data_IF_025363376469
#
_entry.id   IF_025363376469
#
_cell.length_a   1.000
_cell.length_b   1.000
_cell.length_c   1.000
_cell.angle_alpha   90.00
_cell.angle_beta   90.00
_cell.angle_gamma   90.00
#
_symmetry.space_group_name_H-M   'P 1'
#
loop_
_entity.id
_entity.type
_entity.pdbx_description
1 polymer ?
#
# COMPACT_ATOMS: atom_id res chain seq x y z
N UNK A 1 7.43 11.53 23.54
CA UNK A 1 6.97 9.91 22.91
C UNK A 1 7.15 10.07 21.81
N UNK A 2 7.71 9.35 21.03
CA UNK A 2 7.96 9.55 19.42
C UNK A 2 6.86 9.37 18.74
N UNK A 3 6.00 9.83 17.52
CA UNK A 3 5.07 9.21 16.92
C UNK A 3 4.89 7.98 16.10
N UNK A 4 5.74 7.01 16.15
CA UNK A 4 5.72 5.45 16.09
C UNK A 4 5.15 4.89 17.10
N UNK A 5 5.43 5.51 18.36
CA UNK A 5 5.57 4.36 19.76
C UNK A 5 3.73 4.89 20.01
N UNK A 6 3.07 5.91 19.25
CA UNK A 6 1.31 6.48 19.62
C UNK A 6 0.94 5.78 18.05
N UNK A 7 1.51 5.72 17.36
CA UNK A 7 0.75 4.75 15.95
C UNK A 7 0.97 3.21 16.63
N UNK A 8 1.97 2.86 17.05
CA UNK A 8 2.09 1.28 17.72
C UNK A 8 1.25 1.28 18.52
N UNK A 9 1.20 2.21 19.41
CA UNK A 9 0.21 1.64 20.43
C UNK A 9 -1.33 2.12 20.05
N UNK A 10 -1.79 2.98 18.85
CA UNK A 10 -3.20 2.50 18.40
C UNK A 10 -3.35 1.92 17.55
N UNK A 11 -2.17 0.59 17.08
CA UNK A 11 -2.43 0.08 15.69
C UNK A 11 -1.94 -1.80 16.49
N UNK A 12 -1.75 -1.53 17.81
CA UNK A 12 -0.15 -2.96 18.16
C UNK A 12 -0.77 -2.86 19.51
N UNK A 13 -0.99 -2.49 20.33
CA UNK A 13 -1.80 -2.15 21.64
C UNK A 13 -3.30 -2.11 21.12
N UNK A 14 -4.04 -3.07 21.74
CA UNK A 14 -5.84 -3.15 21.70
C UNK A 14 -5.65 -1.61 22.91
N UNK A 15 -5.82 -0.32 22.35
CA UNK A 15 -6.51 0.21 23.19
C UNK A 15 -7.46 -0.38 23.54
N UNK A 16 -7.60 -0.72 25.16
CA UNK A 16 -8.57 -1.28 25.59
C UNK A 16 -10.13 -1.35 24.97
N UNK A 17 -10.31 -1.65 24.07
CA UNK A 17 -11.38 -1.92 23.47
C UNK A 17 -12.75 -2.21 24.17
N UNK A 18 -12.58 -2.53 25.36
CA UNK A 18 -13.51 -3.03 26.77
C UNK A 18 -13.66 -1.92 27.33
N UNK A 19 -12.85 -1.67 27.55
CA UNK A 19 -13.12 -0.36 28.75
C UNK A 19 -13.60 1.24 27.83
N UNK A 20 -13.05 1.26 26.13
CA UNK A 20 -13.36 2.33 25.48
C UNK A 20 -15.22 1.93 25.38
N UNK A 21 -15.17 1.01 24.68
CA UNK A 21 -16.70 0.31 24.87
C UNK A 21 -17.71 0.05 25.93
N UNK A 22 -17.44 0.55 27.02
CA UNK A 22 -18.16 0.21 28.38
C UNK A 22 -18.33 1.86 28.34
N UNK A 23 -17.10 2.74 28.50
CA UNK A 23 -17.14 4.28 28.44
C UNK A 23 -18.44 4.97 27.39
N UNK A 24 -19.02 4.45 25.83
CA UNK A 24 -19.77 4.77 24.97
C UNK A 24 -20.69 3.83 25.12
N UNK A 25 -21.11 2.67 26.08
CA UNK A 25 -22.13 2.17 25.98
C UNK A 25 -22.49 1.08 25.04
N UNK A 26 -21.54 0.77 24.48
CA UNK A 26 -21.34 -0.24 23.51
C UNK A 26 -21.43 -2.05 24.08
N UNK A 27 -22.35 -2.46 23.73
CA UNK A 27 -22.42 -4.22 24.31
C UNK A 27 -21.25 -5.40 24.01
N UNK A 28 -21.13 -4.67 22.86
CA UNK A 28 -20.36 -5.98 22.15
C UNK A 28 -19.02 -4.81 22.16
N UNK A 29 -17.78 -5.77 22.34
CA UNK A 29 -17.42 -4.96 21.75
C UNK A 29 -15.91 -6.64 20.59
N UNK A 30 -15.56 -6.20 19.68
CA UNK A 30 -14.99 -7.11 18.39
C UNK A 30 -13.27 -7.46 18.77
N UNK A 31 -12.61 -8.22 19.29
CA UNK A 31 -11.45 -8.02 19.38
C UNK A 31 -11.22 -8.25 17.58
N UNK A 32 -9.88 -7.79 17.49
CA UNK A 32 -8.97 -7.65 16.16
C UNK A 32 -7.66 -8.90 16.14
N UNK A 33 -7.57 -10.04 15.64
CA UNK A 33 -6.50 -10.44 15.75
C UNK A 33 -5.61 -9.85 14.46
N UNK A 34 -4.87 -8.78 14.60
CA UNK A 34 -3.86 -8.13 13.86
C UNK A 34 -3.18 -9.11 13.00
N UNK A 35 -2.34 -10.37 14.08
CA UNK A 35 -1.89 -11.00 13.45
C UNK A 35 -2.16 -12.51 12.34
N UNK A 36 -3.79 -12.11 12.90
CA UNK A 36 -4.53 -13.11 11.75
C UNK A 36 -4.96 -12.67 10.42
N UNK A 37 -4.98 -11.08 10.57
CA UNK A 37 -5.92 -10.01 9.74
C UNK A 37 -4.31 -10.37 8.70
N UNK A 38 -3.46 -9.88 8.73
CA UNK A 38 -1.87 -10.09 7.83
C UNK A 38 -1.66 -11.31 7.57
N UNK A 39 -2.10 -12.43 8.53
CA UNK A 39 -1.17 -13.30 7.52
C UNK A 39 -2.87 -14.72 8.09
N UNK A 40 -3.67 -14.80 7.39
CA UNK A 40 -5.16 -15.62 7.64
C UNK A 40 -5.10 -17.35 7.56
N UNK A 41 -4.10 -17.56 6.99
CA UNK A 41 -3.89 -19.03 6.99
C UNK A 41 -3.15 -19.30 8.02
N UNK A 42 -2.09 -18.44 8.99
CA UNK A 42 -1.19 -18.90 9.66
C UNK A 42 -1.64 -20.54 10.58
N UNK A 43 -2.61 -20.34 10.71
CA UNK A 43 -2.97 -20.96 11.96
C UNK A 43 -3.47 -22.74 10.97
N UNK A 44 -3.72 -22.55 9.69
CA UNK A 44 -4.02 -23.56 8.63
C UNK A 44 -3.12 -24.73 8.58
N UNK A 45 -3.85 -25.95 9.00
CA UNK A 45 -2.69 -26.76 8.94
C UNK A 45 -1.70 -26.61 7.46
N UNK A 46 -0.95 -27.72 7.69
CA UNK A 46 -0.07 -28.03 6.47
C UNK A 46 -0.94 -28.72 5.42
N UNK A 47 -1.22 -29.68 6.05
CA UNK A 47 -2.18 -30.73 5.27
C UNK A 47 -3.44 -30.28 4.73
N UNK A 48 -4.14 -29.61 5.03
CA UNK A 48 -5.20 -28.85 5.14
C UNK A 48 -5.25 -28.25 3.55
N UNK A 49 -6.18 -28.36 2.93
CA UNK A 49 -6.73 -28.21 1.34
C UNK A 49 -6.84 -26.56 1.22
N UNK A 50 -5.46 -26.09 1.28
CA UNK A 50 -5.30 -24.47 0.93
C UNK A 50 -6.59 -24.14 0.27
N UNK A 51 -6.62 -24.76 -0.97
CA UNK A 51 -8.03 -24.25 -2.01
C UNK A 51 -9.59 -24.21 -1.98
N UNK A 52 -9.91 -25.04 -0.87
CA UNK A 52 -11.15 -25.16 -0.03
C UNK A 52 -11.10 -23.98 1.00
N UNK A 53 -10.40 -24.28 1.59
CA UNK A 53 -9.77 -22.95 2.83
C UNK A 53 -9.92 -21.51 2.04
N UNK A 54 -9.48 -21.44 0.72
CA UNK A 54 -9.24 -19.78 0.55
C UNK A 54 -10.97 -19.96 0.04
N UNK A 55 -11.66 -20.69 -0.95
CA UNK A 55 -12.70 -20.11 -1.10
C UNK A 55 -13.95 -20.20 -0.42
N UNK A 56 -13.76 -20.88 0.97
CA UNK A 56 -14.47 -20.72 2.32
C UNK A 56 -14.12 -18.87 3.05
N UNK A 57 -12.85 -19.31 2.92
CA UNK A 57 -12.43 -17.45 3.28
C UNK A 57 -13.44 -16.34 2.28
N UNK A 58 -12.70 -16.58 1.21
CA UNK A 58 -13.28 -15.21 -0.10
C UNK A 58 -15.23 -15.55 0.18
N UNK A 59 -15.32 -16.79 0.65
CA UNK A 59 -16.61 -16.33 0.67
C UNK A 59 -17.53 -15.80 1.94
N UNK A 60 -16.69 -15.70 2.77
CA UNK A 60 -16.83 -14.84 4.22
C UNK A 60 -16.70 -13.56 4.17
N UNK A 61 -15.62 -13.17 3.55
CA UNK A 61 -15.43 -11.60 3.20
C UNK A 61 -16.14 -11.14 1.95
N UNK A 62 -16.94 -11.95 0.98
CA UNK A 62 -18.11 -11.69 0.14
C UNK A 62 -19.37 -11.27 1.10
N UNK A 63 -19.66 -12.25 1.89
CA UNK A 63 -20.72 -11.71 3.14
C UNK A 63 -20.72 -10.98 3.38
N UNK A 64 -19.45 -10.06 3.99
CA UNK A 64 -19.23 -9.29 4.83
C UNK A 64 -19.06 -7.82 3.93
N UNK A 65 -18.85 -7.93 2.75
CA UNK A 65 -18.75 -7.04 2.10
C UNK A 65 -20.56 -6.71 1.69
N UNK A 66 -21.09 -7.30 1.76
CA UNK A 66 -22.62 -7.05 0.80
C UNK A 66 -22.97 -6.59 2.02
N UNK A 67 -22.74 -6.72 3.60
CA UNK A 67 -23.41 -6.08 4.70
C UNK A 67 -22.85 -4.84 5.21
N UNK A 68 -21.71 -4.35 4.34
CA UNK A 68 -21.56 -2.99 4.16
C UNK A 68 -20.84 -2.21 5.84
N UNK A 69 -19.88 -1.21 5.64
CA UNK A 69 -19.55 -0.90 6.55
C UNK A 69 -20.03 -0.73 7.97
N UNK A 70 -21.40 -0.46 7.94
CA UNK A 70 -22.50 -0.14 9.38
C UNK A 70 -23.01 -1.74 10.18
N UNK A 71 -22.78 -2.70 9.12
CA UNK A 71 -23.33 -4.17 9.77
C UNK A 71 -21.76 -5.01 9.78
N UNK A 72 -21.11 -5.12 9.15
CA UNK A 72 -19.93 -5.98 9.21
C UNK A 72 -19.26 -5.42 10.24
N UNK A 73 -18.77 -5.59 11.17
CA UNK A 73 -17.80 -4.96 12.41
C UNK A 73 -16.34 -4.79 11.74
N UNK A 74 -15.60 -5.86 10.52
CA UNK A 74 -14.54 -5.64 10.33
C UNK A 74 -14.41 -4.62 9.40
N UNK A 75 -15.22 -4.76 7.92
CA UNK A 75 -15.38 -3.90 7.46
C UNK A 75 -15.45 -2.40 8.22
N UNK A 76 -16.39 -2.37 9.09
CA UNK A 76 -16.54 -0.69 9.96
C UNK A 76 -15.29 -0.35 10.71
N UNK A 77 -14.84 -1.30 10.63
CA UNK A 77 -13.33 -1.09 11.47
C UNK A 77 -11.96 -0.54 10.81
N UNK A 78 -11.84 -1.03 9.85
CA UNK A 78 -11.02 -0.78 8.75
C UNK A 78 -11.33 0.26 7.58
N UNK A 79 -12.25 0.84 7.67
CA UNK A 79 -12.93 2.53 7.38
C UNK A 79 -12.25 3.40 7.69
N UNK A 80 -11.72 2.78 9.10
CA UNK A 80 -11.18 4.33 9.71
C UNK A 80 -9.99 4.53 8.75
N UNK A 81 -9.34 3.28 8.75
CA UNK A 81 -8.05 3.68 7.98
C UNK A 81 -7.81 4.72 6.04
N UNK A 82 -8.89 4.14 5.84
CA UNK A 82 -9.60 4.93 5.06
C UNK A 82 -9.80 6.87 5.26
N UNK A 83 -10.35 6.47 6.68
CA UNK A 83 -10.49 8.21 7.09
C UNK A 83 -9.46 8.92 7.35
N UNK A 84 -8.91 8.18 8.45
CA UNK A 84 -7.78 8.81 8.48
C UNK A 84 -6.37 9.21 7.75
N UNK A 85 -6.47 8.66 6.20
CA UNK A 85 -5.46 8.70 5.01
C UNK A 85 -5.07 9.81 4.93
N UNK A 86 -5.45 11.55 5.11
CA UNK A 86 -4.83 12.72 4.82
C UNK A 86 -4.26 13.16 5.99
N UNK A 87 -4.67 12.72 7.29
CA UNK A 87 -3.91 12.65 8.33
C UNK A 87 -2.25 11.77 8.50
N UNK A 88 -2.50 10.88 7.76
CA UNK A 88 -1.47 9.98 7.66
C UNK A 88 -0.02 10.65 6.65
N UNK A 89 -0.92 11.12 5.73
CA UNK A 89 -0.29 12.26 4.08
C UNK A 89 0.74 13.41 5.18
N UNK A 90 -0.08 14.04 5.84
CA UNK A 90 0.47 15.72 6.80
C UNK A 90 1.32 14.79 7.53
N UNK A 91 1.39 13.21 8.19
CA UNK A 91 2.23 13.51 8.80
C UNK A 91 3.83 13.10 7.81
N UNK A 92 3.59 12.26 6.76
CA UNK A 92 4.60 11.86 5.46
C UNK A 92 5.18 13.33 5.26
N UNK A 93 4.23 13.95 4.32
CA UNK A 93 4.86 15.33 4.09
C UNK A 93 5.40 16.18 4.41
N UNK A 94 4.96 16.22 6.11
CA UNK A 94 5.84 17.21 7.09
C UNK A 94 6.98 16.75 7.38
N UNK A 95 7.07 15.40 7.08
CA UNK A 95 8.72 14.86 7.63
C UNK A 95 8.85 14.90 9.06
N UNK A 96 7.45 14.61 9.53
CA UNK A 96 7.78 14.24 10.91
C UNK A 96 7.97 12.70 11.78
N UNK A 97 8.44 11.89 10.33
CA UNK A 97 8.81 10.80 10.52
C UNK A 97 10.13 10.83 10.40
N UNK A 98 11.02 10.21 11.92
CA UNK A 98 12.59 9.98 11.54
C UNK A 98 12.94 9.02 10.03
N UNK A 99 14.38 8.70 10.11
CA UNK A 99 14.45 7.82 8.92
C UNK A 99 13.99 6.66 9.87
N UNK A 100 14.59 6.36 10.64
CA UNK A 100 14.13 5.05 10.99
C UNK A 100 12.62 4.54 11.64
N UNK A 101 11.64 5.65 12.20
CA UNK A 101 10.31 5.45 11.98
C UNK A 101 9.47 5.42 10.95
N UNK A 102 10.26 5.94 9.72
CA UNK A 102 10.07 5.73 8.34
C UNK A 102 9.97 4.49 7.51
N UNK A 103 10.87 4.13 7.77
CA UNK A 103 11.44 2.68 7.28
C UNK A 103 10.29 1.63 7.93
N UNK A 104 10.12 1.62 9.12
CA UNK A 104 9.00 0.82 10.00
C UNK A 104 7.61 1.33 9.27
N UNK A 105 7.14 2.37 9.10
CA UNK A 105 5.95 3.13 7.92
C UNK A 105 5.91 2.01 7.19
N UNK A 106 7.02 2.41 6.21
CA UNK A 106 6.90 1.45 4.97
C UNK A 106 6.85 -0.03 5.08
N UNK A 107 7.68 -0.44 5.80
CA UNK A 107 7.53 -1.63 6.37
C UNK A 107 6.65 -2.58 6.89
N UNK A 108 5.81 -1.71 7.68
CA UNK A 108 4.90 -2.35 8.60
C UNK A 108 3.29 -2.23 8.40
N UNK A 109 3.08 -0.34 8.18
CA UNK A 109 1.88 -0.04 7.89
C UNK A 109 1.39 0.25 6.20
N UNK A 110 2.73 0.30 5.78
CA UNK A 110 2.23 0.43 4.41
C UNK A 110 2.11 -0.82 3.88
N UNK A 111 2.09 -2.46 4.09
CA UNK A 111 1.50 -2.93 3.32
C UNK A 111 0.08 -3.67 4.33
N UNK A 112 0.27 -3.11 4.95
CA UNK A 112 -1.14 -3.14 5.94
C UNK A 112 -2.37 -2.35 5.53
N UNK A 113 -1.84 -1.40 5.37
CA UNK A 113 -3.17 -0.59 5.10
C UNK A 113 -3.53 -0.83 3.56
N UNK A 114 -2.12 -1.04 2.61
CA UNK A 114 -2.54 -1.79 1.23
C UNK A 114 -3.39 -2.89 1.33
N UNK A 115 -3.45 -3.73 2.22
CA UNK A 115 -4.31 -5.21 2.77
C UNK A 115 -5.57 -4.64 3.09
N UNK A 116 -5.63 -3.97 4.16
CA UNK A 116 -7.14 -3.85 4.42
C UNK A 116 -8.24 -2.50 3.76
N UNK A 117 -7.40 -1.92 3.33
CA UNK A 117 -8.19 -0.80 3.03
C UNK A 117 -7.98 -0.15 1.17
N UNK A 118 -7.51 -1.27 0.71
CA UNK A 118 -7.22 -1.12 -0.89
C UNK A 118 -7.73 -2.42 -1.58
N UNK A 119 -8.98 -2.59 -2.19
CA UNK A 119 -9.32 -3.93 -2.65
C UNK A 119 -9.79 -4.14 -4.10
N UNK A 120 -10.23 -5.26 -4.70
CA UNK A 120 -10.54 -4.91 -5.71
C UNK A 120 -12.07 -5.07 -5.75
N UNK A 121 -13.23 -4.29 -6.93
CA UNK A 121 -14.60 -4.10 -6.26
C UNK A 121 -15.11 -5.58 -5.59
N UNK A 122 -16.12 -5.69 -5.05
CA UNK A 122 -16.79 -7.02 -4.69
C UNK A 122 -17.15 -8.04 -6.19
N UNK A 123 -17.80 -7.60 -6.57
CA UNK A 123 -18.12 -7.81 -8.23
C UNK A 123 -16.64 -9.59 -8.69
N UNK A 124 -15.52 -8.83 -8.50
CA UNK A 124 -14.49 -8.97 -8.89
C UNK A 124 -13.99 -10.44 -8.08
N UNK A 125 -14.53 -10.24 -6.88
CA UNK A 125 -14.02 -11.48 -5.53
C UNK A 125 -15.44 -12.48 -5.81
N UNK A 126 -16.33 -11.84 -6.17
CA UNK A 126 -16.89 -13.08 -6.57
C UNK A 126 -17.08 -14.30 -8.04
N UNK A 127 -16.85 -13.17 -8.91
CA UNK A 127 -16.23 -13.79 -10.16
C UNK A 127 -14.70 -14.52 -10.02
N UNK A 128 -13.92 -14.00 -9.09
CA UNK A 128 -12.74 -15.08 -8.54
C UNK A 128 -13.04 -16.27 -8.25
N UNK A 129 -14.05 -15.94 -6.94
CA UNK A 129 -14.92 -17.33 -6.61
C UNK A 129 -15.48 -18.29 -7.60
N UNK A 130 -16.12 -17.90 -8.12
CA UNK A 130 -17.05 -18.50 -9.50
C UNK A 130 -15.96 -19.39 -10.23
N UNK A 131 -14.47 -18.67 -10.31
CA UNK A 131 -13.37 -20.09 -11.02
C UNK A 131 -12.84 -20.74 -10.52
N UNK A 132 -12.74 -20.30 -9.18
CA UNK A 132 -12.12 -21.46 -8.41
C UNK A 132 -13.19 -22.33 -7.75
N UNK A 133 -14.05 -22.42 -7.94
CA UNK A 133 -15.11 -23.17 -7.86
C UNK A 133 -15.52 -23.74 -9.09
N UNK A 134 -15.50 -23.43 -9.78
CA UNK A 134 -15.02 -24.10 -11.15
C UNK A 134 -13.99 -24.84 -11.44
N UNK A 135 -12.98 -24.92 -10.74
CA UNK A 135 -11.38 -25.53 -11.21
C UNK A 135 -10.92 -24.80 -12.05
N UNK A 136 -11.15 -23.68 -12.73
CA UNK A 136 -10.21 -22.88 -14.11
C UNK A 136 -9.18 -21.80 -12.98
N UNK A 137 -9.10 -21.31 -12.03
CA UNK A 137 -8.11 -20.72 -11.14
C UNK A 137 -8.16 -21.14 -9.88
N UNK A 138 -6.31 -20.89 -9.57
CA UNK A 138 -6.25 -21.60 -8.20
C UNK A 138 -5.62 -20.18 -7.66
N UNK A 139 -5.62 -20.08 -6.19
CA UNK A 139 -4.89 -19.15 -5.41
C UNK A 139 -3.73 -20.56 -4.44
N UNK A 140 -2.68 -20.17 -4.61
CA UNK A 140 -1.45 -20.74 -4.12
C UNK A 140 -1.43 -20.06 -2.78
N UNK A 141 -0.51 -20.80 -1.77
CA UNK A 141 -0.24 -20.16 -0.67
C UNK A 141 1.28 -18.98 -1.19
N UNK A 142 1.29 -18.38 0.32
CA UNK A 142 2.23 -17.79 0.19
C UNK A 142 3.57 -17.74 -0.40
N UNK A 143 4.74 -16.59 -0.97
CA UNK A 143 6.00 -17.02 -1.13
C UNK A 143 6.35 -17.89 -2.33
N UNK A 144 5.09 -17.45 -3.20
CA UNK A 144 5.61 -18.50 -4.72
C UNK A 144 7.31 -18.06 -5.39
N UNK A 145 7.98 -19.16 -5.52
CA UNK A 145 8.62 -19.13 -6.58
C UNK A 145 8.96 -19.58 -7.82
N UNK A 146 9.55 -19.26 -8.84
CA UNK A 146 9.76 -19.29 -10.16
C UNK A 146 10.84 -19.29 -10.18
N UNK A 147 10.62 -20.82 -11.29
CA UNK A 147 11.82 -20.91 -12.02
C UNK A 147 11.97 -21.58 -13.56
N UNK A 148 12.15 -21.21 -15.01
CA UNK A 148 12.19 -21.29 -15.94
C UNK A 148 12.87 -22.72 -16.55
N UNK A 149 12.65 -23.77 -17.21
CA UNK A 149 13.28 -24.63 -17.84
C UNK A 149 12.98 -24.82 -19.60
N UNK A 150 13.57 -25.42 -20.36
CA UNK A 150 13.31 -25.76 -21.93
C UNK A 150 11.52 -25.51 -21.79
N UNK A 151 10.63 -26.44 -20.64
CA UNK A 151 9.19 -27.11 -21.07
C UNK A 151 8.26 -25.87 -20.35
N UNK A 152 8.88 -25.03 -20.05
CA UNK A 152 8.21 -23.65 -19.29
C UNK A 152 8.59 -22.81 -17.91
N UNK A 153 7.44 -22.77 -17.16
CA UNK A 153 7.72 -22.22 -15.89
C UNK A 153 7.29 -23.17 -14.76
N UNK A 154 7.92 -23.54 -14.10
CA UNK A 154 7.74 -24.49 -12.70
C UNK A 154 7.56 -23.24 -11.31
N UNK A 155 6.61 -23.15 -10.41
CA UNK A 155 6.49 -22.39 -9.30
C UNK A 155 5.83 -23.65 -8.25
N UNK A 156 6.97 -22.99 -7.24
CA UNK A 156 6.82 -23.57 -6.10
C UNK A 156 6.18 -22.53 -4.54
N UNK A 157 5.11 -23.14 -4.23
CA UNK A 157 4.13 -22.13 -2.70
C UNK A 157 5.29 -22.40 -1.80
N UNK A 158 5.09 -21.73 -0.24
CA UNK A 158 5.06 -22.12 0.99
C UNK A 158 5.04 -23.48 1.68
N UNK A 159 4.20 -24.33 1.19
CA UNK A 159 3.71 -25.28 1.25
C UNK A 159 4.48 -26.33 0.82
N UNK A 160 4.93 -26.06 -0.62
CA UNK A 160 6.07 -26.91 -0.81
C UNK A 160 4.86 -27.88 -2.17
N UNK A 161 3.90 -27.13 -2.11
CA UNK A 161 2.74 -27.30 -3.69
C UNK A 161 3.81 -26.98 -4.82
N UNK A 162 3.63 -27.70 -6.24
CA UNK A 162 4.85 -27.59 -7.30
C UNK A 162 3.42 -27.50 -8.26
N UNK A 163 3.87 -26.32 -9.12
CA UNK A 163 2.95 -26.03 -10.61
C UNK A 163 3.32 -25.90 -12.28
N UNK A 164 2.80 -26.53 -12.88
CA UNK A 164 3.43 -26.07 -14.51
C UNK A 164 2.56 -25.31 -14.80
N UNK A 165 3.15 -24.12 -15.95
CA UNK A 165 2.88 -23.21 -16.72
C UNK A 165 3.47 -22.98 -17.86
N UNK A 166 2.40 -22.98 -18.98
CA UNK A 166 3.23 -22.75 -20.64
C UNK A 166 3.61 -21.14 -20.23
N UNK A 167 2.95 -20.28 -19.43
CA UNK A 167 3.22 -18.99 -19.57
C UNK A 167 3.22 -18.19 -18.01
N UNK A 168 3.71 -17.11 -18.16
CA UNK A 168 3.78 -16.72 -16.59
C UNK A 168 3.44 -14.88 -17.22
N UNK A 169 2.47 -14.40 -16.25
CA UNK A 169 1.82 -13.05 -16.25
C UNK A 169 2.47 -12.33 -14.77
N UNK A 170 3.59 -11.32 -15.15
CA UNK A 170 4.22 -10.67 -14.04
C UNK A 170 3.02 -9.53 -13.78
N UNK A 171 2.07 -9.56 -12.64
CA UNK A 171 0.78 -8.47 -12.48
C UNK A 171 1.28 -8.17 -11.07
N UNK A 172 2.35 -7.95 -10.51
CA UNK A 172 3.05 -7.90 -9.07
C UNK A 172 3.08 -5.94 -9.63
N UNK A 173 2.81 -5.19 -9.35
CA UNK A 173 3.25 -3.66 -9.25
C UNK A 173 4.25 -3.57 -8.34
N UNK A 174 5.97 -2.97 -8.98
CA UNK A 174 7.02 -3.23 -8.81
C UNK A 174 7.00 -1.50 -7.85
N UNK A 175 8.45 -1.74 -7.11
CA UNK A 175 8.60 -0.35 -6.12
C UNK A 175 8.70 0.65 -6.91
N UNK A 176 8.06 2.16 -6.65
CA UNK A 176 8.13 2.81 -6.94
C UNK A 176 9.68 3.58 -6.68
N UNK A 177 10.31 3.33 -7.11
CA UNK A 177 11.59 3.67 -7.47
C UNK A 177 12.69 4.56 -8.58
N UNK A 178 12.48 5.74 -8.45
CA UNK A 178 13.33 6.10 -9.64
C UNK A 178 14.73 5.93 -9.55
N UNK A 179 15.45 5.41 -9.05
CA UNK A 179 17.00 4.62 -9.61
C UNK A 179 16.63 3.47 -10.14
N UNK A 180 15.67 2.23 -10.04
CA UNK A 180 15.35 1.26 -10.54
C UNK A 180 14.85 1.32 -12.07
N UNK A 181 14.30 2.48 -12.15
CA UNK A 181 12.82 3.07 -13.14
C UNK A 181 13.69 2.42 -14.73
N UNK A 182 13.28 1.58 -15.55
CA UNK A 182 13.82 1.53 -17.11
C UNK A 182 13.06 2.71 -17.83
N UNK A 183 12.47 3.44 -17.57
CA UNK A 183 11.55 4.36 -18.34
C UNK A 183 12.97 5.61 -19.14
N UNK A 184 13.12 5.01 -19.91
CA UNK A 184 14.32 6.33 -20.77
C UNK A 184 14.39 7.82 -20.30
N UNK A 185 12.93 8.50 -20.32
CA UNK A 185 12.48 9.94 -20.08
C UNK A 185 13.16 9.79 -18.26
N UNK A 186 12.50 9.24 -17.44
CA UNK A 186 13.20 9.11 -15.86
C UNK A 186 14.91 8.93 -15.76
N UNK A 187 15.11 7.67 -16.59
CA UNK A 187 16.52 7.20 -16.59
C UNK A 187 17.54 8.53 -16.88
N UNK A 188 16.76 9.45 -18.26
CA UNK A 188 17.45 10.29 -18.84
C UNK A 188 17.52 11.31 -17.35
N UNK A 189 16.82 11.88 -17.46
CA UNK A 189 16.40 12.75 -15.94
C UNK A 189 17.38 12.53 -14.86
N UNK A 190 18.14 11.18 -14.49
CA UNK A 190 18.13 10.78 -13.50
C UNK A 190 19.84 11.09 -13.82
N UNK A 191 19.99 10.88 -14.87
CA UNK A 191 21.37 10.73 -15.10
C UNK A 191 22.05 11.77 -15.59
N UNK A 192 21.21 13.01 -15.73
CA UNK A 192 21.61 14.06 -16.05
C UNK A 192 21.88 15.17 -14.57
N UNK A 193 21.69 14.30 -13.36
CA UNK A 193 21.36 14.73 -12.45
C UNK A 193 19.79 15.93 -12.05
N UNK A 194 18.53 15.61 -12.74
CA UNK A 194 17.36 16.54 -12.92
C UNK A 194 16.52 16.22 -11.97
N UNK A 195 16.61 14.38 -12.01
CA UNK A 195 16.24 14.04 -10.43
C UNK A 195 17.17 13.47 -9.88
N UNK A 196 16.89 13.64 -8.53
CA UNK A 196 17.65 13.01 -7.31
C UNK A 196 16.65 12.71 -6.59
N UNK A 197 17.15 11.38 -5.77
CA UNK A 197 16.53 10.60 -4.64
C UNK A 197 16.46 11.74 -3.25
N UNK A 198 15.52 11.66 -2.47
CA UNK A 198 15.85 12.79 -1.39
C UNK A 198 16.20 11.40 -0.26
N UNK A 199 16.95 11.90 0.85
CA UNK A 199 18.00 11.38 1.79
C UNK A 199 17.21 11.48 3.21
N UNK A 200 17.11 10.79 3.99
CA UNK A 200 16.68 10.83 5.63
C UNK A 200 17.97 10.47 6.49
N UNK A 201 18.71 10.65 7.38
CA UNK A 201 19.37 10.26 7.95
C UNK A 201 19.06 9.63 9.16
N UNK A 202 19.52 8.44 9.53
CA UNK A 202 19.05 7.36 10.59
C UNK A 202 19.73 7.76 12.12
N UNK A 203 19.43 7.48 13.03
CA UNK A 203 19.69 7.65 13.98
C UNK A 203 21.26 7.47 14.77
N UNK A 204 21.59 6.04 13.73
CA UNK A 204 23.15 5.69 13.34
C UNK A 204 24.30 6.41 12.84
N UNK A 205 23.80 7.91 11.93
CA UNK A 205 24.67 8.71 11.42
C UNK A 205 24.23 7.55 9.78
N UNK A 206 23.60 6.99 9.33
CA UNK A 206 23.82 6.41 8.34
C UNK A 206 22.51 7.37 7.02
N UNK A 207 22.87 7.08 5.86
CA UNK A 207 21.81 7.60 5.30
C UNK A 207 20.55 6.54 4.34
N UNK A 208 19.46 6.84 4.77
CA UNK A 208 18.10 6.15 3.76
C UNK A 208 17.77 6.62 2.98
N UNK A 209 17.96 6.17 1.16
CA UNK A 209 17.14 7.21 0.17
C UNK A 209 15.73 6.49 0.09
N UNK A 210 14.86 7.94 -0.47
CA UNK A 210 13.86 7.48 -0.44
C UNK A 210 13.79 6.97 -2.24
N UNK A 211 12.86 6.33 -2.38
CA UNK A 211 12.33 6.14 -3.63
C UNK A 211 11.76 6.91 -4.59
N UNK A 212 11.79 8.18 -4.20
CA UNK A 212 11.10 9.35 -4.88
C UNK A 212 11.88 10.32 -5.50
N UNK A 213 11.78 11.37 -6.50
CA UNK A 213 12.05 12.37 -6.94
C UNK A 213 11.77 13.15 -6.05
N UNK A 214 13.32 14.13 -5.97
CA UNK A 214 12.91 15.09 -4.98
C UNK A 214 12.29 16.68 -5.99
N UNK A 215 11.91 17.00 -4.93
CA UNK A 215 10.82 18.31 -5.18
C UNK A 215 10.59 19.20 -4.06
N UNK A 216 10.37 20.48 -4.50
CA UNK A 216 10.02 21.48 -3.97
C UNK A 216 8.02 21.13 -3.22
N UNK A 217 7.81 20.86 -1.95
CA UNK A 217 6.72 20.04 -1.69
C UNK A 217 5.80 21.20 -1.80
N UNK A 218 5.45 22.66 -1.94
CA UNK A 218 4.88 23.63 -1.67
C UNK A 218 4.77 23.65 -3.29
N UNK A 219 5.31 23.65 -4.05
CA UNK A 219 5.29 24.28 -5.90
C UNK A 219 5.52 23.57 -6.55
N UNK A 220 5.76 22.05 -6.11
CA UNK A 220 6.08 20.48 -6.94
C UNK A 220 7.03 20.79 -8.24
N UNK A 221 7.72 21.86 -8.04
CA UNK A 221 8.73 22.00 -9.34
C UNK A 221 10.07 21.11 -8.41
N UNK A 222 10.76 20.15 -9.52
CA UNK A 222 11.81 19.27 -9.29
C UNK A 222 13.49 19.99 -8.44
N UNK A 223 13.57 19.26 -7.56
CA UNK A 223 14.89 19.75 -7.21
C UNK A 223 16.20 18.87 -7.98
N UNK A 224 17.37 19.36 -7.98
CA UNK A 224 18.29 18.49 -8.94
C UNK A 224 19.28 18.37 -8.02
N UNK A 225 20.65 18.05 -8.31
CA UNK A 225 21.42 17.41 -7.55
C UNK A 225 22.31 18.43 -7.10
N UNK A 226 22.11 19.88 -7.60
CA UNK A 226 23.06 20.81 -7.14
C UNK A 226 21.48 21.47 -5.78
N UNK A 227 21.04 20.69 -5.48
CA UNK A 227 19.99 21.31 -4.65
C UNK A 227 19.15 22.67 -4.92
N UNK A 228 19.36 23.02 -6.52
CA UNK A 228 18.51 24.09 -6.98
C UNK A 228 16.98 23.79 -7.64
N UNK A 229 15.82 24.32 -7.53
CA UNK A 229 14.46 24.40 -7.93
C UNK A 229 14.81 24.10 -9.51
N UNK A 230 14.11 23.07 -10.66
CA UNK A 230 14.24 23.32 -11.50
C UNK A 230 12.96 24.01 -12.13
N UNK A 231 13.16 25.61 -12.43
CA UNK A 231 11.83 26.28 -12.71
C UNK A 231 11.20 25.52 -13.99
N UNK A 232 9.75 25.61 -13.76
CA UNK A 232 8.70 25.29 -14.96
C UNK A 232 8.92 23.87 -14.99
N UNK A 233 9.43 23.02 -14.22
CA UNK A 233 9.54 21.54 -14.55
C UNK A 233 8.52 20.88 -12.73
N UNK A 234 7.53 20.66 -13.31
CA UNK A 234 6.61 20.06 -12.21
C UNK A 234 6.93 18.74 -12.28
N UNK A 235 6.67 18.55 -11.01
CA UNK A 235 6.25 16.47 -11.09
C UNK A 235 5.06 16.34 -10.06
N UNK A 236 4.30 15.25 -10.02
CA UNK A 236 3.32 14.97 -9.42
C UNK A 236 3.16 13.16 -8.93
N UNK A 237 2.37 12.81 -8.68
CA UNK A 237 1.86 11.08 -8.85
C UNK A 237 2.73 10.74 -8.35
N UNK A 238 2.67 9.00 -8.60
CA UNK A 238 3.73 8.13 -8.74
C UNK A 238 5.07 7.59 -8.61
N UNK A 239 5.63 8.42 -9.38
CA UNK A 239 7.21 8.97 -8.93
C UNK A 239 7.17 9.84 -7.57
N UNK A 240 6.42 10.21 -6.99
CA UNK A 240 6.76 10.87 -5.76
C UNK A 240 6.14 10.11 -4.64
N UNK A 241 5.98 8.86 -4.89
CA UNK A 241 5.69 7.85 -4.02
C UNK A 241 6.90 7.75 -2.45
N UNK A 242 7.07 7.69 -1.39
CA UNK A 242 7.84 7.63 -0.61
C UNK A 242 8.21 8.84 -0.42
N UNK A 243 8.38 10.11 -0.97
CA UNK A 243 8.10 11.90 -0.68
C UNK A 243 7.12 11.74 -0.06
N UNK A 244 5.75 11.56 -1.13
CA UNK A 244 4.26 11.63 -0.13
C UNK A 244 4.15 10.26 -0.57
N UNK A 245 2.87 9.85 0.51
CA UNK A 245 2.35 9.08 0.47
C UNK A 245 1.05 8.56 -0.45
N UNK A 246 0.88 7.10 -0.50
CA UNK A 246 -0.70 7.23 -1.11
C UNK A 246 -0.83 7.80 -2.74
N UNK A 247 -0.17 8.27 -3.57
CA UNK A 247 -0.05 8.90 -4.27
C UNK A 247 -1.16 8.81 -5.75
N UNK A 248 -0.86 6.86 -5.58
CA UNK A 248 -2.04 6.04 -6.49
C UNK A 248 -2.80 6.42 -6.80
N UNK A 249 -3.73 6.98 -6.32
CA UNK A 249 -5.19 7.18 -5.97
C UNK A 249 -6.07 8.00 -7.36
N UNK A 250 -6.94 7.11 -7.77
CA UNK A 250 -7.63 7.25 -8.81
C UNK A 250 -8.45 7.98 -8.73
N UNK A 251 -8.85 9.11 -9.45
CA UNK A 251 -9.68 10.62 -10.12
C UNK A 251 -11.32 9.69 -9.62
N UNK A 252 -12.05 10.26 -9.17
CA UNK A 252 -13.38 9.63 -9.03
C UNK A 252 -14.58 10.59 -9.39
N UNK A 253 -15.33 10.69 -9.94
CA UNK A 253 -16.68 11.65 -10.23
C UNK A 253 -17.09 12.29 -9.06
N UNK A 254 -17.20 13.31 -8.76
CA UNK A 254 -17.69 14.00 -7.48
C UNK A 254 -16.91 13.99 -6.47
N UNK A 255 -15.82 13.40 -6.16
CA UNK A 255 -14.61 13.53 -5.28
C UNK A 255 -13.72 14.70 -5.62
N UNK A 256 -13.11 15.08 -4.65
CA UNK A 256 -12.04 15.86 -5.37
C UNK A 256 -10.94 15.32 -4.07
N UNK A 257 -10.45 14.58 -4.87
CA UNK A 257 -9.26 13.71 -4.66
C UNK A 257 -7.85 15.00 -4.74
N UNK A 258 -6.80 13.68 -3.51
CA UNK A 258 -5.69 14.51 -3.49
C UNK A 258 -4.71 14.70 -5.14
N UNK A 259 -5.06 13.54 -5.76
CA UNK A 259 -4.31 13.91 -7.28
C UNK A 259 -5.21 15.33 -8.20
N UNK A 260 -6.22 15.48 -8.16
CA UNK A 260 -7.11 16.49 -8.53
C UNK A 260 -6.67 17.62 -7.77
N UNK A 261 -6.78 17.67 -6.67
CA UNK A 261 -6.48 19.29 -5.80
C UNK A 261 -4.68 19.28 -6.42
N UNK A 262 -3.74 18.72 -6.04
CA UNK A 262 -2.55 18.72 -6.50
C UNK A 262 -2.45 19.47 -8.21
N UNK A 263 -2.94 18.42 -9.21
CA UNK A 263 -3.09 19.06 -10.44
C UNK A 263 -3.58 20.23 -10.66
N UNK A 264 -5.17 20.78 -9.98
CA UNK A 264 -5.20 21.93 -10.22
C UNK A 264 -4.28 22.97 -9.41
N UNK A 265 -3.54 22.60 -8.28
CA UNK A 265 -2.63 23.46 -7.93
C UNK A 265 -1.40 24.10 -9.17
N UNK A 266 -0.45 23.12 -9.30
CA UNK A 266 -0.15 22.74 -10.58
C UNK A 266 -0.32 23.78 -11.58
N UNK A 267 -1.55 23.84 -12.33
CA UNK A 267 -2.21 24.49 -13.02
C UNK A 267 -2.08 25.78 -12.85
N UNK A 268 -2.77 25.79 -12.09
CA UNK A 268 -2.70 27.76 -11.02
C UNK A 268 -1.59 28.05 -11.54
N UNK A 269 -0.65 27.76 -10.97
CA UNK A 269 1.10 27.98 -11.14
C UNK A 269 1.41 28.55 -12.19
N UNK A 270 1.27 27.73 -13.59
CA UNK A 270 1.59 27.32 -14.59
C UNK A 270 0.57 28.68 -15.56
N UNK A 271 -0.37 28.86 -15.10
CA UNK A 271 -1.21 30.00 -15.85
C UNK A 271 -0.80 31.40 -15.07
N UNK A 272 -0.20 31.33 -13.67
CA UNK A 272 0.21 32.91 -13.42
C UNK A 272 1.67 33.04 -14.06
N UNK A 273 2.66 32.43 -14.69
CA UNK A 273 3.57 32.58 -15.18
C UNK A 273 3.29 32.95 -16.57
N UNK A 274 2.35 32.39 -17.00
CA UNK A 274 1.72 32.93 -18.78
C UNK A 274 1.38 34.19 -18.97
#
# INVERSE_FOLDING_TARGET
MCSSDLLKQALLTSIDLKTTAEEYGLDDVFEFDIALIRNPARDLPNDADYTTWMQSYLSADIHDARLGNKSAPFAGAFDILRDIRDRVRYIVERDYFTADDYEKFLEHFKPFDALVSVGPPLERIEQLLALMKAGLFKITAANIHVTTDATGFEASDSRGQLFHGNALVEARLGATNISLSRNPLIANLRDNGMFVQPRKIRSDGTSYQLGAANINKQTFEVINRDGETINHLYLYGITLEGLKWFGTVIPRPGVNTLVLREGAWIAQRILAYA
#
